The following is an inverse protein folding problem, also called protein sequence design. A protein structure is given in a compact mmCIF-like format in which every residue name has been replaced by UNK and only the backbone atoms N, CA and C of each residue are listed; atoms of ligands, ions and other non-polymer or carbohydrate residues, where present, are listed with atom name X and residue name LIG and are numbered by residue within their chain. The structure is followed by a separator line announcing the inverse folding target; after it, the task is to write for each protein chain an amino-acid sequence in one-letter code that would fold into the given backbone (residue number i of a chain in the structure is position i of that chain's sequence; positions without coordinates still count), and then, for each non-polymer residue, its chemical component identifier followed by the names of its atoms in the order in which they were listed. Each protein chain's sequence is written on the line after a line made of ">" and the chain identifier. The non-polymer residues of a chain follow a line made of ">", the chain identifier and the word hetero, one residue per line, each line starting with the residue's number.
data_IF_901257879554
#
_entry.id   IF_901257879554
#
_cell.length_a   1.000
_cell.length_b   1.000
_cell.length_c   1.000
_cell.angle_alpha   90.00
_cell.angle_beta   90.00
_cell.angle_gamma   90.00
#
_symmetry.space_group_name_H-M   'P 1'
#
loop_
_entity.id
_entity.type
_entity.pdbx_description
1 polymer ?
#
# COMPACT_ATOMS: atom_id res chain seq x y z
N UNK A 1 -23.27 -3.82 -24.09
CA UNK A 1 -23.48 -4.72 -22.62
C UNK A 1 -23.43 -5.72 -22.02
N UNK A 2 -22.32 -6.26 -22.80
CA UNK A 2 -21.52 -7.09 -22.23
C UNK A 2 -20.17 -6.72 -20.98
N UNK A 3 -19.65 -5.89 -21.43
CA UNK A 3 -18.69 -5.22 -20.83
C UNK A 3 -19.65 -4.33 -19.68
N UNK A 4 -20.60 -3.82 -19.37
CA UNK A 4 -21.39 -3.08 -18.70
C UNK A 4 -21.60 -4.42 -17.38
N UNK A 5 -22.02 -5.87 -18.08
CA UNK A 5 -22.42 -6.61 -16.91
C UNK A 5 -21.83 -7.37 -16.26
N UNK A 6 -20.27 -7.71 -16.90
CA UNK A 6 -18.74 -7.88 -16.45
C UNK A 6 -18.70 -7.37 -15.28
N UNK A 7 -18.54 -6.52 -14.98
CA UNK A 7 -18.00 -5.66 -13.87
C UNK A 7 -18.57 -5.59 -12.63
N UNK A 8 -19.99 -5.37 -12.79
CA UNK A 8 -21.08 -5.60 -11.57
C UNK A 8 -20.84 -7.30 -11.17
N UNK A 9 -20.55 -8.33 -12.40
CA UNK A 9 -20.37 -9.47 -11.98
C UNK A 9 -19.38 -9.92 -10.81
N UNK A 10 -18.58 -9.18 -11.38
CA UNK A 10 -16.99 -9.22 -11.49
C UNK A 10 -16.87 -8.02 -9.76
N UNK A 11 -17.55 -7.75 -9.00
CA UNK A 11 -18.31 -6.86 -8.30
C UNK A 11 -18.38 -7.70 -7.29
N UNK A 12 -19.58 -8.18 -7.57
CA UNK A 12 -20.25 -9.02 -6.32
C UNK A 12 -19.65 -10.79 -6.35
N UNK A 13 -18.82 -11.05 -7.69
CA UNK A 13 -18.28 -12.08 -6.66
C UNK A 13 -17.03 -11.74 -6.35
N UNK A 14 -16.44 -10.62 -5.99
CA UNK A 14 -15.38 -9.95 -5.31
C UNK A 14 -15.61 -10.06 -4.09
N UNK A 15 -17.09 -9.53 -3.68
CA UNK A 15 -17.72 -8.92 -2.48
C UNK A 15 -17.47 -10.55 -1.95
N UNK A 16 -18.56 -11.28 -2.46
CA UNK A 16 -18.88 -12.41 -1.82
C UNK A 16 -17.22 -13.58 -1.58
N UNK A 17 -16.47 -13.62 -2.12
CA UNK A 17 -15.05 -13.89 -1.74
C UNK A 17 -14.76 -13.05 -0.39
N UNK A 18 -14.85 -12.54 -0.65
CA UNK A 18 -14.25 -11.18 0.92
C UNK A 18 -15.02 -12.08 2.42
N UNK A 19 -16.60 -11.72 1.81
CA UNK A 19 -17.40 -12.70 3.10
C UNK A 19 -17.24 -13.52 3.22
N UNK A 20 -17.28 -14.78 2.24
CA UNK A 20 -17.03 -16.15 2.59
C UNK A 20 -16.00 -16.44 3.55
N UNK A 21 -14.67 -15.77 2.78
CA UNK A 21 -13.32 -15.81 4.03
C UNK A 21 -13.44 -15.23 5.15
N UNK A 22 -13.81 -14.06 5.51
CA UNK A 22 -14.78 -13.78 6.75
C UNK A 22 -15.38 -14.16 7.68
N UNK A 23 -16.57 -14.79 7.23
CA UNK A 23 -17.73 -15.20 8.12
C UNK A 23 -17.51 -16.84 8.29
N UNK A 24 -17.01 -17.50 6.93
CA UNK A 24 -16.94 -19.27 7.22
C UNK A 24 -15.79 -19.82 7.47
N UNK A 25 -16.04 -20.67 8.80
CA UNK A 25 -14.83 -21.63 8.79
C UNK A 25 -14.20 -22.33 7.61
N UNK A 26 -12.89 -22.29 8.21
CA UNK A 26 -12.14 -23.61 6.83
C UNK A 26 -11.51 -24.02 7.52
N UNK A 27 -11.06 -25.36 7.07
CA UNK A 27 -10.14 -26.61 7.53
C UNK A 27 -9.59 -27.73 6.24
N UNK A 28 -9.20 -28.27 6.64
CA UNK A 28 -8.79 -29.52 5.61
C UNK A 28 -9.76 -30.52 5.77
N UNK A 29 -9.86 -30.59 4.63
CA UNK A 29 -11.05 -31.58 4.22
C UNK A 29 -11.33 -33.36 5.07
N UNK A 30 -10.02 -33.66 5.73
CA UNK A 30 -10.01 -34.52 6.56
C UNK A 30 -10.30 -35.00 8.03
N UNK A 31 -10.61 -33.14 8.39
CA UNK A 31 -10.97 -33.10 9.78
C UNK A 31 -12.71 -32.94 9.68
N UNK A 32 -13.62 -34.56 9.75
CA UNK A 32 -14.84 -34.45 9.69
C UNK A 32 -15.18 -33.78 11.00
N UNK A 33 -14.66 -33.03 11.93
CA UNK A 33 -15.72 -32.67 13.28
C UNK A 33 -15.88 -31.80 13.53
N UNK A 34 -15.45 -30.56 12.41
CA UNK A 34 -15.88 -29.30 12.40
C UNK A 34 -16.41 -29.42 10.77
N UNK A 35 -18.19 -28.58 11.04
CA UNK A 35 -18.44 -28.17 9.96
C UNK A 35 -17.56 -27.27 8.68
N UNK A 36 -16.64 -27.47 7.98
CA UNK A 36 -15.96 -26.31 7.47
C UNK A 36 -16.78 -26.34 5.83
N UNK A 37 -16.83 -24.92 5.93
CA UNK A 37 -17.73 -24.52 4.51
C UNK A 37 -16.78 -24.46 3.23
N UNK A 38 -15.53 -24.02 3.88
CA UNK A 38 -14.68 -23.52 2.93
C UNK A 38 -13.33 -24.72 3.32
N UNK A 39 -12.87 -25.01 1.55
CA UNK A 39 -10.90 -25.65 1.93
C UNK A 39 -10.01 -24.90 1.76
N UNK A 40 -8.59 -25.44 2.56
CA UNK A 40 -7.54 -24.74 2.25
C UNK A 40 -7.35 -24.19 0.58
N UNK A 41 -7.44 -25.24 -0.10
CA UNK A 41 -7.46 -24.87 -1.56
C UNK A 41 -8.17 -23.81 -2.23
N UNK A 42 -9.19 -24.17 -1.91
CA UNK A 42 -10.30 -22.63 -2.22
C UNK A 42 -10.35 -21.34 -1.53
N UNK A 43 -10.01 -21.39 -0.48
CA UNK A 43 -8.92 -20.17 0.16
C UNK A 43 -7.60 -19.62 -0.61
N UNK A 44 -7.11 -20.37 -0.94
CA UNK A 44 -5.47 -20.41 -1.82
C UNK A 44 -5.75 -20.00 -3.15
N UNK A 45 -7.43 -20.25 -3.60
CA UNK A 45 -7.46 -20.11 -5.01
C UNK A 45 -8.05 -18.51 -4.92
N UNK A 46 -9.04 -18.53 -4.09
CA UNK A 46 -9.74 -16.72 -4.07
C UNK A 46 -8.61 -16.29 -3.66
N UNK A 47 -7.34 -16.25 -2.72
CA UNK A 47 -6.37 -15.37 -2.99
C UNK A 47 -5.44 -15.08 -4.46
N UNK A 48 -5.40 -15.91 -5.42
CA UNK A 48 -4.85 -16.43 -6.54
C UNK A 48 -5.67 -15.42 -7.43
N UNK A 49 -7.49 -15.65 -7.08
CA UNK A 49 -8.25 -14.82 -8.27
C UNK A 49 -7.77 -13.15 -7.32
N UNK A 50 -7.94 -12.77 -6.16
CA UNK A 50 -7.64 -11.37 -5.92
C UNK A 50 -6.22 -10.97 -6.08
N UNK A 51 -5.12 -11.75 -6.26
CA UNK A 51 -3.79 -11.12 -6.64
C UNK A 51 -3.80 -11.06 -8.29
N UNK A 52 -4.43 -11.76 -8.73
CA UNK A 52 -4.87 -11.58 -10.57
C UNK A 52 -5.72 -10.15 -10.70
N UNK A 53 -6.57 -9.95 -10.12
CA UNK A 53 -7.75 -8.90 -10.29
C UNK A 53 -6.97 -7.53 -10.03
N UNK A 54 -6.40 -7.61 -8.71
CA UNK A 54 -5.44 -6.79 -8.22
C UNK A 54 -4.63 -5.83 -9.16
N UNK A 55 -4.04 -6.89 -10.10
CA UNK A 55 -3.23 -6.50 -11.38
C UNK A 55 -3.53 -6.32 -12.64
N UNK A 56 -4.90 -6.40 -12.61
CA UNK A 56 -5.79 -6.28 -14.18
C UNK A 56 -6.38 -5.54 -14.35
N UNK A 57 -7.46 -5.51 -13.12
CA UNK A 57 -8.81 -4.85 -13.26
C UNK A 57 -9.04 -3.11 -13.88
N UNK A 58 -9.52 -2.55 -14.91
CA UNK A 58 -9.23 -1.72 -15.66
C UNK A 58 -10.55 -0.45 -14.56
N UNK A 59 -11.87 -1.26 -14.27
CA UNK A 59 -12.46 -0.56 -13.67
C UNK A 59 -12.78 0.11 -12.72
N UNK A 60 -12.49 1.21 -12.47
CA UNK A 60 -12.59 1.91 -10.87
C UNK A 60 -13.34 1.26 -10.05
N UNK A 61 -14.77 1.55 -10.15
CA UNK A 61 -15.44 0.60 -9.32
C UNK A 61 -15.59 -0.57 -9.43
N UNK A 62 -15.19 -1.43 -9.60
CA UNK A 62 -15.00 -3.08 -10.12
C UNK A 62 -13.35 -3.03 -9.07
N UNK A 63 -12.74 -2.41 -9.14
CA UNK A 63 -11.40 -2.32 -8.74
C UNK A 63 -11.42 -1.69 -6.82
N UNK A 64 -12.40 -1.15 -6.56
CA UNK A 64 -12.71 -0.43 -5.03
C UNK A 64 -13.05 -1.32 -4.44
N UNK A 65 -14.06 -2.49 -4.85
CA UNK A 65 -14.90 -3.28 -4.36
C UNK A 65 -13.90 -4.57 -3.84
N UNK A 66 -13.26 -4.75 -5.23
CA UNK A 66 -11.91 -5.80 -5.26
C UNK A 66 -11.27 -5.62 -4.14
N UNK A 67 -10.86 -4.85 -4.47
CA UNK A 67 -9.81 -4.19 -2.81
C UNK A 67 -10.60 -4.22 -1.26
N UNK A 68 -11.68 -3.85 -1.28
CA UNK A 68 -12.28 -3.98 0.21
C UNK A 68 -12.29 -5.66 0.09
N UNK A 69 -12.37 -5.99 -0.71
CA UNK A 69 -12.77 -7.51 -0.71
C UNK A 69 -11.71 -8.84 -0.29
N UNK A 70 -10.46 -7.85 -0.95
CA UNK A 70 -9.07 -8.41 -0.69
C UNK A 70 -8.76 -8.13 1.01
N UNK A 71 -9.38 -6.57 1.27
CA UNK A 71 -8.79 -6.59 2.72
C UNK A 71 -8.97 -7.25 3.85
N UNK A 72 -10.23 -8.15 3.62
CA UNK A 72 -11.30 -9.20 4.28
C UNK A 72 -10.28 -10.49 4.03
N UNK A 73 -9.97 -10.68 3.36
CA UNK A 73 -8.51 -12.13 3.09
C UNK A 73 -7.83 -11.91 3.81
N UNK A 74 -7.16 -10.66 3.37
CA UNK A 74 -5.86 -10.33 4.19
C UNK A 74 -5.79 -10.17 5.70
N UNK A 75 -7.21 -9.67 6.38
CA UNK A 75 -7.36 -9.80 7.55
C UNK A 75 -7.68 -10.78 7.71
N UNK A 76 -8.24 -12.20 7.82
CA UNK A 76 -8.66 -13.43 7.93
C UNK A 76 -7.14 -13.86 8.35
N UNK A 77 -6.27 -13.54 7.23
CA UNK A 77 -5.05 -14.35 6.57
C UNK A 77 -4.03 -13.98 7.67
N UNK A 78 -3.79 -12.68 8.40
CA UNK A 78 -2.88 -12.45 9.49
C UNK A 78 -3.74 -13.19 10.74
N UNK A 79 -4.62 -13.68 10.92
CA UNK A 79 -4.95 -14.28 12.21
C UNK A 79 -5.78 -15.78 12.32
N UNK A 80 -5.42 -16.20 10.82
CA UNK A 80 -5.35 -17.32 10.57
C UNK A 80 -4.51 -18.43 11.20
N UNK A 81 -4.51 -19.77 11.89
CA UNK A 81 -3.44 -20.55 12.59
C UNK A 81 -2.97 -21.71 11.33
N UNK A 82 -3.94 -21.79 10.16
CA UNK A 82 -2.95 -22.82 9.40
C UNK A 82 -1.70 -21.99 8.31
N UNK A 83 -0.50 -23.03 8.79
CA UNK A 83 0.36 -22.34 8.58
C UNK A 83 0.55 -21.85 6.64
N UNK A 84 0.23 -22.98 6.07
CA UNK A 84 0.10 -22.81 4.73
C UNK A 84 -0.61 -21.59 4.20
N UNK A 85 -1.95 -20.81 4.86
CA UNK A 85 -2.49 -19.77 4.57
C UNK A 85 -2.09 -18.54 5.45
N UNK A 86 -1.07 -18.50 6.32
CA UNK A 86 -1.14 -17.73 7.69
C UNK A 86 0.31 -17.19 7.16
N UNK A 87 1.27 -17.83 6.38
CA UNK A 87 2.77 -17.18 5.72
C UNK A 87 2.09 -16.05 4.19
N UNK A 88 0.99 -16.66 4.03
CA UNK A 88 0.45 -15.52 2.37
C UNK A 88 0.72 -14.47 2.38
N UNK A 89 0.71 -13.60 3.19
CA UNK A 89 0.58 -12.28 3.42
C UNK A 89 2.03 -12.05 2.88
N UNK A 90 2.91 -12.53 4.34
CA UNK A 90 4.30 -11.78 4.41
C UNK A 90 5.03 -12.46 2.76
N UNK A 91 4.51 -13.77 2.29
CA UNK A 91 5.49 -14.12 0.84
C UNK A 91 4.86 -13.39 -0.12
N UNK A 92 3.48 -12.85 0.03
CA UNK A 92 2.87 -11.91 -1.28
C UNK A 92 3.89 -10.43 -1.51
N UNK A 93 4.29 -9.67 -0.23
CA UNK A 93 5.32 -9.03 0.03
C UNK A 93 6.77 -8.77 -0.08
N UNK A 94 7.40 -9.92 -0.09
CA UNK A 94 8.65 -10.31 -0.69
C UNK A 94 8.82 -11.08 -1.97
N UNK A 95 7.38 -11.09 -2.79
CA UNK A 95 7.40 -11.21 -4.02
C UNK A 95 7.10 -10.29 -4.89
N UNK A 96 6.48 -9.29 -4.11
CA UNK A 96 6.39 -7.97 -4.43
C UNK A 96 7.54 -6.97 -4.67
N UNK A 97 7.79 -7.26 -3.41
CA UNK A 97 9.05 -6.30 -3.54
C UNK A 97 10.73 -6.49 -4.60
N UNK A 98 10.47 -8.04 -4.80
CA UNK A 98 11.53 -8.55 -5.82
C UNK A 98 11.21 -7.91 -7.15
N UNK A 99 9.82 -8.09 -7.30
CA UNK A 99 9.29 -8.16 -8.64
C UNK A 99 9.57 -6.31 -8.75
N UNK A 100 9.56 -5.52 -7.95
CA UNK A 100 9.74 -3.93 -7.73
C UNK A 100 11.25 -4.07 -8.17
N UNK A 101 11.89 -4.63 -7.63
CA UNK A 101 13.63 -4.54 -7.65
C UNK A 101 14.00 -5.00 -8.62
N UNK A 102 13.34 -5.93 -9.57
CA UNK A 102 13.93 -6.26 -10.54
C UNK A 102 13.23 -5.67 -11.79
N UNK A 103 12.21 -4.60 -11.98
CA UNK A 103 11.71 -3.88 -12.65
C UNK A 103 11.09 -4.55 -13.92
N UNK A 104 10.62 -5.83 -13.50
CA UNK A 104 10.05 -7.26 -14.43
C UNK A 104 8.63 -6.40 -15.07
N UNK A 105 8.07 -5.38 -14.40
CA UNK A 105 6.38 -4.95 -14.48
C UNK A 105 6.52 -3.37 -15.43
N UNK A 106 5.79 -4.00 -16.82
CA UNK A 106 5.40 -2.78 -17.75
C UNK A 106 4.67 -1.62 -16.78
N UNK A 107 5.50 -0.49 -17.12
CA UNK A 107 5.27 0.57 -16.78
C UNK A 107 3.88 1.24 -16.64
N UNK A 108 2.70 0.74 -16.82
CA UNK A 108 1.24 1.39 -17.09
C UNK A 108 0.29 0.59 -16.57
N UNK A 109 0.65 -1.22 -16.23
CA UNK A 109 -0.91 -1.77 -15.52
C UNK A 109 -0.60 -2.50 -14.78
N UNK A 110 0.02 -3.52 -14.90
CA UNK A 110 0.98 -4.27 -13.65
C UNK A 110 1.23 -3.66 -12.28
N UNK A 111 1.89 -2.56 -12.60
CA UNK A 111 2.30 -1.56 -11.58
C UNK A 111 1.56 -0.92 -10.53
N UNK A 112 0.64 -0.17 -11.22
CA UNK A 112 -0.64 0.03 -10.74
C UNK A 112 -1.61 -0.87 -9.51
N UNK A 113 -1.84 -1.54 -9.25
CA UNK A 113 -2.16 -2.61 -8.45
C UNK A 113 -1.22 -2.94 -7.18
N UNK A 114 0.52 -2.68 -7.74
CA UNK A 114 1.12 -2.90 -6.60
C UNK A 114 0.87 -2.10 -5.30
N UNK A 115 0.97 -0.78 -5.19
CA UNK A 115 0.41 0.16 -3.98
C UNK A 115 -0.32 -0.53 -3.41
N UNK A 116 -1.58 -0.96 -3.95
CA UNK A 116 -2.68 -1.16 -2.77
C UNK A 116 -3.10 -2.67 -3.00
N UNK A 117 -1.95 -3.64 -3.50
CA UNK A 117 -1.98 -4.82 -3.03
C UNK A 117 -1.35 -4.87 -1.79
N UNK A 118 0.28 -4.06 -1.61
CA UNK A 118 0.79 -3.93 -0.34
C UNK A 118 0.26 -2.78 0.35
N UNK A 119 -0.57 -2.21 0.60
CA UNK A 119 -1.59 -1.36 1.50
C UNK A 119 -2.16 -2.06 1.99
N UNK A 120 -3.31 -3.07 1.12
CA UNK A 120 -4.09 -3.65 1.45
C UNK A 120 -3.58 -5.22 2.54
N UNK A 121 -2.38 -5.64 2.72
CA UNK A 121 -1.70 -6.53 3.30
C UNK A 121 -1.31 -6.01 4.59
N UNK A 122 -0.98 -4.61 4.30
CA UNK A 122 0.14 -4.24 5.30
C UNK A 122 -0.89 -3.26 6.23
N UNK A 123 -2.05 -2.78 5.90
CA UNK A 123 -3.34 -2.23 6.65
C UNK A 123 -3.57 -3.48 7.42
N UNK A 124 -3.98 -4.52 7.36
CA UNK A 124 -4.55 -5.87 7.66
C UNK A 124 -3.75 -6.05 8.55
N UNK A 125 -2.78 -5.99 8.80
CA UNK A 125 -1.37 -6.67 9.85
C UNK A 125 -2.38 -6.13 11.32
N UNK A 126 -2.20 -7.15 12.25
CA UNK A 126 -2.83 -6.68 13.93
C UNK A 126 -1.59 -6.23 14.36
N UNK A 127 -1.94 -4.86 14.52
CA UNK A 127 -0.75 -4.09 15.65
C UNK A 127 -0.64 -4.73 16.80
N UNK A 128 -1.55 -5.47 17.34
CA UNK A 128 -0.99 -6.33 18.50
C UNK A 128 0.39 -6.50 18.38
N UNK A 129 1.20 -7.55 17.19
CA UNK A 129 1.89 -8.29 17.26
C UNK A 129 3.13 -7.05 16.79
N UNK A 130 2.95 -5.65 16.57
CA UNK A 130 4.27 -4.56 17.01
C UNK A 130 4.14 -4.04 15.26
N UNK A 131 3.30 -4.80 14.45
CA UNK A 131 3.62 -3.99 12.88
C UNK A 131 4.71 -4.45 12.29
N UNK A 132 5.82 -5.57 12.58
CA UNK A 132 6.74 -5.99 12.16
C UNK A 132 7.10 -5.86 10.85
N UNK A 133 5.76 -6.22 9.93
CA UNK A 133 6.39 -6.67 8.25
C UNK A 133 6.15 -4.94 8.16
N UNK A 134 4.94 -4.12 8.82
CA UNK A 134 4.85 -2.81 8.33
C UNK A 134 6.42 -2.28 8.17
N UNK A 135 7.04 -2.22 9.76
CA UNK A 135 8.07 -1.81 9.35
C UNK A 135 9.43 -2.43 8.65
N UNK A 136 9.06 -3.34 8.72
CA UNK A 136 10.31 -3.91 7.60
C UNK A 136 10.04 -3.40 6.26
N UNK A 137 8.87 -3.44 5.32
CA UNK A 137 8.53 -3.28 4.15
C UNK A 137 8.66 -1.93 3.80
N UNK A 138 8.18 -0.99 5.02
CA UNK A 138 8.22 0.40 4.72
C UNK A 138 9.46 0.80 4.85
N UNK A 139 10.65 0.03 6.00
CA UNK A 139 11.70 0.71 5.92
C UNK A 139 12.67 0.28 3.57
N UNK A 140 12.17 -0.94 3.65
CA UNK A 140 12.45 -1.78 1.98
C UNK A 140 12.17 -0.56 1.19
N UNK A 141 10.65 -0.31 1.24
CA UNK A 141 10.57 0.66 0.11
C UNK A 141 11.20 1.77 0.38
N UNK A 142 11.61 3.05 1.56
CA UNK A 142 12.24 3.97 1.43
C UNK A 142 13.45 3.77 0.88
N UNK A 143 14.67 2.61 1.42
CA UNK A 143 15.69 2.21 0.31
C UNK A 143 15.36 1.99 -0.64
N UNK A 144 14.56 1.71 -1.53
CA UNK A 144 14.35 1.89 -3.04
C UNK A 144 14.34 2.37 -3.41
N UNK A 145 13.64 3.38 -3.13
CA UNK A 145 12.87 4.83 -3.43
C UNK A 145 14.29 6.05 -3.59
N UNK A 146 15.08 6.31 -2.29
CA UNK A 146 16.57 6.39 -2.19
C UNK A 146 17.82 6.44 -3.35
N UNK A 147 17.32 4.97 -3.36
CA UNK A 147 18.32 4.36 -4.44
C UNK A 147 18.98 5.15 -5.67
N UNK A 148 20.53 5.26 -5.95
CA UNK A 148 21.19 5.93 -6.77
C UNK A 148 21.29 4.88 -8.10
N UNK A 149 20.28 4.48 -8.64
CA UNK A 149 19.92 3.15 -9.05
C UNK A 149 19.83 3.86 -10.84
N UNK A 150 20.68 4.05 -12.43
CA UNK A 150 20.06 3.79 -13.58
C UNK A 150 18.75 3.57 -13.46
N UNK A 151 18.18 2.26 -12.86
CA UNK A 151 16.75 1.53 -13.13
C UNK A 151 15.98 2.82 -12.68
N UNK A 152 15.02 3.41 -13.75
CA UNK A 152 13.36 4.17 -13.37
C UNK A 152 12.93 3.78 -12.59
N UNK A 153 12.15 2.15 -13.22
CA UNK A 153 11.18 1.82 -13.05
C UNK A 153 11.13 1.07 -11.22
N UNK A 154 11.70 0.61 -10.89
CA UNK A 154 12.07 0.17 -9.56
C UNK A 154 11.55 1.61 -8.20
N UNK A 155 12.62 2.44 -8.52
CA UNK A 155 12.38 3.79 -7.96
C UNK A 155 10.65 4.43 -8.24
N UNK A 156 10.44 5.01 -8.94
CA UNK A 156 8.93 4.96 -9.47
C UNK A 156 7.99 4.37 -8.66
N UNK A 157 8.15 3.05 -8.50
CA UNK A 157 7.47 1.90 -8.04
C UNK A 157 7.07 1.85 -6.17
N UNK A 158 8.28 1.82 -5.48
CA UNK A 158 8.87 2.53 -4.61
C UNK A 158 7.93 3.65 -4.08
N UNK A 159 8.27 5.00 -4.96
CA UNK A 159 7.73 5.92 -4.20
C UNK A 159 6.19 6.04 -4.26
N UNK A 160 5.65 5.03 -5.29
CA UNK A 160 4.46 5.20 -5.68
C UNK A 160 3.70 4.30 -3.99
N UNK A 161 4.10 3.46 -3.77
CA UNK A 161 3.54 2.33 -2.73
C UNK A 161 4.14 2.91 -1.57
N UNK A 162 4.99 4.31 -1.46
CA UNK A 162 5.11 4.51 -0.03
C UNK A 162 3.83 5.86 -0.12
N UNK A 163 3.46 6.83 -1.20
CA UNK A 163 2.53 6.78 -1.51
C UNK A 163 1.21 6.69 -0.58
N UNK A 164 1.06 5.23 -1.61
CA UNK A 164 -0.38 4.49 -0.84
C UNK A 164 -0.79 4.60 0.56
N UNK A 165 0.38 3.98 1.24
CA UNK A 165 1.11 4.01 2.36
C UNK A 165 0.98 5.22 3.48
N UNK A 166 1.28 6.05 2.72
CA UNK A 166 1.47 7.62 3.75
C UNK A 166 -0.13 8.21 3.72
N UNK A 167 -0.98 8.11 2.23
CA UNK A 167 -2.01 8.67 2.32
C UNK A 167 -3.32 7.75 3.08
N UNK A 168 -2.66 6.33 3.43
CA UNK A 168 -3.90 5.58 4.33
C UNK A 168 -4.14 6.20 5.74
N UNK A 169 -5.57 6.28 5.92
CA UNK A 169 -5.59 6.63 7.05
C UNK A 169 -5.53 5.88 8.19
N UNK A 170 -5.59 4.77 8.02
CA UNK A 170 -5.59 3.45 9.25
C UNK A 170 -4.28 3.25 9.64
N UNK A 171 -3.10 3.95 8.75
CA UNK A 171 -1.97 3.78 9.56
C UNK A 171 -1.41 5.00 9.75
N UNK A 172 -2.15 5.94 10.05
CA UNK A 172 -1.91 7.26 10.58
C UNK A 172 -0.56 7.16 11.70
N UNK A 173 -0.77 6.75 13.15
CA UNK A 173 0.24 6.47 13.97
C UNK A 173 1.26 5.76 13.01
N UNK A 174 1.47 4.64 12.45
CA UNK A 174 2.59 3.70 12.35
C UNK A 174 3.24 4.34 11.28
N UNK A 175 2.65 5.36 10.40
CA UNK A 175 3.29 5.84 9.52
C UNK A 175 4.22 6.75 9.79
N UNK A 176 4.14 7.69 11.09
CA UNK A 176 4.53 9.14 11.47
C UNK A 176 6.30 8.66 11.96
N UNK A 177 6.93 7.90 12.01
CA UNK A 177 8.02 7.74 12.47
C UNK A 177 9.06 7.85 11.40
N UNK A 178 8.37 7.35 9.71
CA UNK A 178 8.76 7.54 8.24
C UNK A 178 8.79 8.51 7.21
N UNK A 179 7.49 9.58 7.99
CA UNK A 179 7.05 10.56 7.35
C UNK A 179 8.59 12.18 7.01
N UNK A 180 9.38 11.81 7.81
CA UNK A 180 10.70 12.69 7.85
C UNK A 180 11.37 12.09 6.69
N UNK A 181 11.41 10.86 5.94
CA UNK A 181 12.48 10.03 5.02
C UNK A 181 11.40 9.98 3.99
N UNK A 182 10.25 9.59 3.85
CA UNK A 182 9.40 10.31 2.61
C UNK A 182 9.13 11.35 2.59
N UNK A 183 9.27 12.59 3.41
CA UNK A 183 9.52 14.32 2.67
C UNK A 183 11.27 13.97 2.00
N UNK A 184 12.36 13.32 2.62
CA UNK A 184 13.66 13.62 1.73
C UNK A 184 12.93 12.99 0.60
N UNK A 185 12.98 11.57 0.15
CA UNK A 185 13.05 11.06 -1.01
C UNK A 185 11.78 12.03 -1.71
N UNK A 186 10.56 12.59 -1.57
CA UNK A 186 9.79 13.32 -2.35
C UNK A 186 10.64 14.71 -3.05
N UNK A 187 11.42 15.45 -1.86
CA UNK A 187 12.43 16.64 -2.15
C UNK A 187 13.44 15.97 -3.07
N UNK A 188 14.39 15.41 -2.94
CA UNK A 188 15.25 14.80 -3.79
C UNK A 188 14.88 14.43 -5.19
N UNK A 189 13.80 13.69 -5.16
CA UNK A 189 12.93 13.58 -6.59
C UNK A 189 12.41 14.65 -6.96
N UNK A 190 12.23 15.97 -7.06
CA UNK A 190 12.37 16.95 -7.58
C UNK A 190 13.42 17.15 -8.61
N UNK A 191 14.46 16.67 -8.13
CA UNK A 191 15.67 17.22 -9.02
C UNK A 191 16.06 16.26 -10.12
N UNK A 192 15.33 14.71 -10.36
CA UNK A 192 15.79 13.74 -11.03
C UNK A 192 15.69 14.24 -12.49
N UNK A 193 16.70 13.36 -13.27
CA UNK A 193 16.38 13.99 -14.53
C UNK A 193 14.84 13.12 -15.18
N UNK A 194 14.43 12.14 -15.01
CA UNK A 194 13.57 11.19 -15.67
C UNK A 194 11.86 11.99 -14.69
N UNK A 195 11.38 12.45 -15.66
CA UNK A 195 9.96 13.25 -15.54
C UNK A 195 9.25 11.81 -15.17
N UNK A 196 9.26 10.52 -15.13
CA UNK A 196 8.61 9.71 -14.34
C UNK A 196 8.69 9.74 -12.92
N UNK A 197 9.52 10.24 -12.41
CA UNK A 197 10.39 9.96 -11.05
C UNK A 197 9.88 11.42 -10.15
N UNK A 198 10.17 12.20 -10.96
CA UNK A 198 9.63 14.24 -10.45
C UNK A 198 8.16 14.00 -10.58
N UNK A 199 7.49 13.11 -11.36
CA UNK A 199 6.21 12.53 -11.03
C UNK A 199 5.39 12.18 -9.93
N UNK A 200 6.04 10.72 -9.70
CA UNK A 200 5.83 10.22 -8.58
C UNK A 200 6.59 11.04 -7.37
N UNK A 201 7.15 11.97 -7.40
CA UNK A 201 7.92 12.58 -6.21
C UNK A 201 6.69 13.53 -5.73
N UNK A 202 6.40 14.73 -6.54
CA UNK A 202 5.35 15.47 -6.68
C UNK A 202 3.98 15.11 -5.25
N UNK A 203 3.79 13.47 -6.13
CA UNK A 203 2.62 12.92 -5.94
C UNK A 203 2.53 12.70 -4.22
N UNK A 204 3.69 11.71 -3.82
CA UNK A 204 4.43 11.80 -2.80
C UNK A 204 4.29 12.71 -2.12
N UNK A 205 4.74 14.04 -2.11
CA UNK A 205 5.02 15.15 -1.62
C UNK A 205 4.01 15.89 -1.03
N UNK A 206 2.88 15.22 -2.08
CA UNK A 206 1.47 16.42 -2.08
C UNK A 206 0.48 15.28 -0.81
N UNK A 207 0.93 14.12 -1.30
CA UNK A 207 0.34 13.47 0.07
C UNK A 207 0.98 13.55 1.67
N UNK A 208 2.57 13.75 1.60
CA UNK A 208 3.18 14.03 2.83
C UNK A 208 2.32 15.48 3.14
N UNK A 209 2.48 16.64 2.77
CA UNK A 209 1.60 17.35 2.63
C UNK A 209 0.15 17.91 3.83
N UNK A 210 -0.62 17.08 3.33
CA UNK A 210 -1.68 16.57 3.55
C UNK A 210 -1.78 15.69 4.98
N UNK A 211 -0.54 14.44 4.41
CA UNK A 211 -0.37 13.80 5.89
C UNK A 211 -0.06 14.68 7.17
N UNK A 212 1.30 15.49 6.93
CA UNK A 212 1.90 16.39 8.10
C UNK A 212 0.83 17.52 8.75
N UNK A 213 -0.15 18.08 7.58
CA UNK A 213 -0.63 19.62 7.71
C UNK A 213 -2.35 19.65 7.79
N UNK A 214 -2.58 18.08 7.31
CA UNK A 214 -4.19 17.93 7.37
C UNK A 214 -4.74 18.43 6.11
N UNK A 215 -6.00 18.13 5.41
CA UNK A 215 -6.46 18.84 4.31
C UNK A 215 -7.03 19.78 4.46
N UNK A 216 -6.92 20.96 3.51
CA UNK A 216 -7.31 22.14 3.42
C UNK A 216 -8.42 22.04 2.53
N UNK A 217 -9.74 22.68 3.00
CA UNK A 217 -10.79 22.26 2.54
C UNK A 217 -11.40 24.06 2.33
N UNK A 218 -10.37 24.78 2.38
CA UNK A 218 -10.96 26.49 1.77
C UNK A 218 -9.63 26.47 0.32
N UNK A 219 -10.05 26.93 -0.52
CA UNK A 219 -9.81 27.57 -1.69
C UNK A 219 -8.83 29.04 -1.42
N UNK A 220 -8.94 29.75 -0.84
CA UNK A 220 -8.33 30.95 -0.95
C UNK A 220 -7.60 31.55 0.55
N UNK A 221 -7.55 30.35 1.72
CA UNK A 221 -6.24 30.64 2.83
C UNK A 221 -6.04 29.10 3.56
N UNK A 222 -4.92 29.33 3.22
CA UNK A 222 -4.54 28.10 4.82
C UNK A 222 -5.69 28.07 6.03
N UNK A 223 -6.29 27.14 6.06
CA UNK A 223 -7.25 26.98 7.78
C UNK A 223 -5.58 27.09 8.73
N UNK A 224 -5.81 27.77 9.71
CA UNK A 224 -5.28 27.62 11.25
C UNK A 224 -4.82 26.65 11.66
N UNK A 225 -6.00 25.98 11.38
CA UNK A 225 -5.67 23.94 12.26
C UNK A 225 -4.96 23.36 11.06
N UNK A 226 -4.56 23.63 9.99
CA UNK A 226 -3.92 22.90 9.10
C UNK A 226 -2.16 23.58 8.86
N UNK A 227 -1.70 24.27 9.96
CA UNK A 227 -0.49 25.15 9.69
C UNK A 227 -0.05 24.76 11.07
N UNK A 228 1.38 24.15 10.88
CA UNK A 228 2.09 24.31 12.44
C UNK A 228 3.34 25.38 12.26
N UNK A 229 3.47 25.80 13.55
CA UNK A 229 4.70 26.47 13.48
C UNK A 229 6.13 25.80 13.19
N UNK A 230 7.03 26.59 12.46
CA UNK A 230 8.69 25.89 12.51
C UNK A 230 9.23 25.05 13.60
N UNK A 231 8.73 25.59 14.62
CA UNK A 231 9.24 25.11 16.14
C UNK A 231 8.41 23.55 16.05
N UNK A 232 7.61 23.54 15.79
CA UNK A 232 6.37 22.54 16.35
C UNK A 232 6.56 21.53 14.82
N UNK A 233 6.39 22.08 13.66
CA UNK A 233 7.25 21.07 12.68
C UNK A 233 8.50 20.57 12.58
N UNK A 234 9.67 21.13 13.17
CA UNK A 234 11.24 20.56 13.48
C UNK A 234 11.10 19.93 14.69
N UNK A 235 9.91 19.89 16.00
CA UNK A 235 10.34 19.37 16.50
C UNK A 235 9.37 17.56 16.48
N UNK A 236 8.77 17.83 15.67
CA UNK A 236 7.83 16.65 15.38
C UNK A 236 9.01 15.86 14.26
N UNK A 237 9.72 16.73 13.56
CA UNK A 237 10.98 16.19 12.16
C UNK A 237 12.04 16.82 12.18
N UNK A 238 12.76 16.24 13.57
CA UNK A 238 14.35 17.18 13.73
C UNK A 238 14.91 17.23 12.45
N UNK A 239 14.90 15.74 11.97
CA UNK A 239 16.34 15.40 10.75
C UNK A 239 15.76 15.96 9.64
N UNK A 240 14.85 16.74 8.98
CA UNK A 240 14.50 17.57 8.42
C UNK A 240 14.88 19.42 8.33
N UNK A 241 14.96 19.54 9.23
CA UNK A 241 15.32 20.90 9.46
C UNK A 241 16.93 21.34 8.47
N UNK A 242 17.97 20.65 9.19
CA UNK A 242 19.47 20.37 8.22
C UNK A 242 19.23 20.09 7.24
N UNK A 243 18.80 19.14 6.48
CA UNK A 243 18.41 18.75 5.28
C UNK A 243 17.33 19.85 4.18
N UNK A 244 16.38 20.17 4.99
CA UNK A 244 16.06 21.25 4.13
C UNK A 244 17.05 22.88 3.66
N UNK A 245 17.71 23.14 4.74
CA UNK A 245 18.82 24.27 5.04
C UNK A 245 19.74 23.92 4.33
N UNK A 246 20.03 22.84 3.60
CA UNK A 246 21.04 22.27 2.92
C UNK A 246 20.61 22.03 1.51
N UNK A 247 19.35 21.90 1.09
CA UNK A 247 18.41 22.31 -0.33
C UNK A 247 18.40 23.11 -0.73
N UNK A 248 18.12 24.44 0.21
CA UNK A 248 17.84 25.82 -0.29
C UNK A 248 19.00 26.40 -0.22
N UNK A 249 20.17 25.68 0.16
CA UNK A 249 21.66 26.38 -0.31
C UNK A 249 22.42 25.79 -1.70
N UNK A 250 21.77 25.65 -2.13
CA UNK A 250 21.96 24.85 -3.60
C UNK A 250 21.99 25.89 -4.24
#
# INVERSE_FOLDING_TARGET
>A
MLLLCGWRAHREVSLLFGELCEACPFGDVSDDSKQCLLSVDQVLKIGSFFMEQMSSIRHRGAFEQAYTAFQKLCQMLWRCNHPELAKLPMMWLKDLVTVVREGGVSSTRRSAGIPYIVQAVLVSEPQVLGSAAFQQYMAEFLKLADQDTLAVEPKVHAINVLRALFREARLGDVVMPYVADGVKVAVLGFEANVWAVRNAATLLFSTLMTRIFGVNRSRDEPQRRNCLTAHVFFLRFPSLFHFLLDQLNR
#
